data_IF_649197777073
#
_entry.id   IF_649197777073
#
_cell.length_a   1.000
_cell.length_b   1.000
_cell.length_c   1.000
_cell.angle_alpha   90.00
_cell.angle_beta   90.00
_cell.angle_gamma   90.00
#
_symmetry.space_group_name_H-M   'P 1'
#
loop_
_entity.id
_entity.type
_entity.pdbx_description
1 polymer ?
#
# COMPACT_ATOMS: atom_id res chain seq x y z
N UNK A 1 17.93 -4.51 -22.14
CA UNK A 1 16.78 -4.67 -22.74
C UNK A 1 16.23 -4.46 -21.21
N UNK A 2 15.43 -2.92 -20.96
CA UNK A 2 15.04 -3.32 -19.68
C UNK A 2 13.64 -3.80 -19.75
N UNK A 3 13.23 -4.65 -19.08
CA UNK A 3 12.08 -5.36 -18.64
C UNK A 3 11.27 -4.56 -17.47
N UNK A 4 11.32 -3.27 -17.49
CA UNK A 4 10.06 -2.59 -16.66
C UNK A 4 9.29 -3.73 -16.41
N UNK A 5 9.13 -4.20 -14.81
CA UNK A 5 7.97 -4.95 -14.61
C UNK A 5 7.12 -4.26 -14.88
N UNK A 6 6.10 -4.33 -15.91
CA UNK A 6 4.57 -4.16 -15.83
C UNK A 6 3.87 -3.38 -15.27
N UNK A 7 4.36 -3.95 -14.05
CA UNK A 7 3.21 -3.90 -12.90
C UNK A 7 3.70 -2.48 -11.74
N UNK A 8 4.82 -1.96 -12.34
CA UNK A 8 4.75 -1.38 -11.23
C UNK A 8 4.01 0.23 -11.90
N UNK A 9 3.69 0.12 -12.53
CA UNK A 9 2.87 1.17 -13.85
C UNK A 9 1.12 0.93 -13.27
N UNK A 10 0.82 0.18 -13.14
CA UNK A 10 -0.71 0.57 -12.11
C UNK A 10 -0.79 1.33 -11.08
N UNK A 11 -1.94 2.16 -10.36
CA UNK A 11 -1.76 3.10 -10.21
C UNK A 11 -1.87 2.84 -8.51
N UNK A 12 -2.12 1.37 -8.39
CA UNK A 12 -2.36 1.02 -6.98
C UNK A 12 -0.85 0.43 -6.78
N UNK A 13 0.16 0.46 -7.55
CA UNK A 13 1.37 -0.24 -7.12
C UNK A 13 2.43 1.29 -7.41
N UNK A 14 1.75 2.56 -7.49
CA UNK A 14 2.80 3.97 -7.23
C UNK A 14 3.53 3.36 -6.45
N UNK A 15 5.09 3.74 -6.72
CA UNK A 15 6.06 4.09 -5.93
C UNK A 15 6.42 2.28 -5.27
N UNK A 16 6.31 1.73 -5.87
CA UNK A 16 7.19 0.34 -5.13
C UNK A 16 8.71 -0.05 -6.06
N UNK A 17 9.00 1.31 -7.16
CA UNK A 17 9.71 0.90 -8.05
C UNK A 17 11.31 0.76 -7.52
N UNK A 18 10.90 1.67 -6.27
CA UNK A 18 12.68 2.10 -5.80
C UNK A 18 13.36 0.64 -4.89
N UNK A 19 11.84 0.08 -4.55
CA UNK A 19 12.28 -1.34 -3.71
C UNK A 19 12.57 -2.12 -4.28
N UNK A 20 11.59 -2.35 -5.62
CA UNK A 20 11.98 -3.77 -6.56
C UNK A 20 12.92 -3.38 -7.02
N UNK A 21 13.82 -2.29 -7.23
CA UNK A 21 15.19 -1.83 -7.79
C UNK A 21 16.44 -2.30 -6.85
N UNK A 22 15.89 -1.80 -5.73
CA UNK A 22 16.72 -2.26 -4.19
C UNK A 22 16.71 -4.29 -4.27
N UNK A 23 16.02 -4.49 -4.11
CA UNK A 23 15.74 -5.50 -3.72
C UNK A 23 15.83 -6.99 -5.31
N UNK A 24 16.32 -5.94 -6.33
CA UNK A 24 16.45 -6.89 -7.76
C UNK A 24 18.34 -7.66 -7.68
N UNK A 25 18.79 -7.38 -7.43
CA UNK A 25 20.40 -7.65 -6.85
C UNK A 25 20.08 -8.40 -6.35
N UNK A 26 19.85 -8.59 -5.22
CA UNK A 26 19.57 -9.59 -4.09
C UNK A 26 18.74 -10.95 -4.72
N UNK A 27 17.62 -10.68 -4.89
CA UNK A 27 17.02 -11.73 -6.19
C UNK A 27 18.06 -12.36 -7.20
N UNK A 28 18.57 -11.65 -8.13
CA UNK A 28 19.65 -12.11 -8.71
C UNK A 28 20.37 -12.92 -8.06
N UNK A 29 21.07 -13.15 -6.82
CA UNK A 29 22.34 -13.88 -6.11
C UNK A 29 21.79 -14.48 -5.22
N UNK A 30 20.56 -14.96 -4.86
CA UNK A 30 19.82 -15.64 -4.02
C UNK A 30 19.35 -17.02 -4.29
N UNK A 31 19.17 -17.15 -5.86
CA UNK A 31 18.53 -18.66 -6.64
C UNK A 31 17.48 -18.92 -6.44
N UNK A 32 16.59 -17.95 -5.64
CA UNK A 32 15.05 -18.29 -4.99
C UNK A 32 14.44 -17.93 -6.64
N UNK A 33 12.79 -18.65 -6.63
CA UNK A 33 12.17 -18.46 -7.09
C UNK A 33 11.36 -16.83 -6.94
N UNK A 34 11.01 -16.06 -8.08
CA UNK A 34 10.68 -14.83 -7.59
C UNK A 34 9.34 -14.74 -6.77
N UNK A 35 8.74 -16.00 -6.88
CA UNK A 35 7.51 -16.12 -5.37
C UNK A 35 8.26 -16.15 -4.01
N UNK A 36 8.87 -17.55 -3.96
CA UNK A 36 9.48 -17.90 -2.99
C UNK A 36 10.55 -16.71 -1.90
N UNK A 37 11.21 -15.70 -3.13
CA UNK A 37 12.08 -14.49 -2.85
C UNK A 37 11.34 -13.26 -2.18
N UNK A 38 10.20 -12.93 -2.48
CA UNK A 38 9.07 -12.22 -2.42
C UNK A 38 8.28 -13.14 -0.89
N UNK A 39 7.79 -14.13 -0.93
CA UNK A 39 7.08 -14.35 0.04
C UNK A 39 8.07 -14.02 1.55
N UNK A 40 9.19 -14.43 1.33
CA UNK A 40 10.67 -13.98 2.28
C UNK A 40 10.53 -12.42 2.37
N UNK A 41 10.60 -11.72 1.35
CA UNK A 41 10.44 -10.38 1.43
C UNK A 41 9.33 -9.20 0.92
N UNK A 42 7.66 -9.72 1.55
CA UNK A 42 6.68 -9.08 1.43
C UNK A 42 6.01 -8.70 0.05
N UNK A 43 6.63 -9.25 -1.32
CA UNK A 43 5.69 -8.32 -2.15
C UNK A 43 5.58 -8.92 -3.42
N UNK A 44 4.48 -10.06 -3.46
CA UNK A 44 4.11 -10.74 -4.61
C UNK A 44 3.22 -10.00 -6.56
N UNK A 45 3.96 -9.86 -7.45
CA UNK A 45 2.89 -9.60 -8.44
C UNK A 45 1.70 -10.32 -9.05
N UNK A 46 0.57 -8.92 -9.21
CA UNK A 46 -0.64 -9.30 -9.49
C UNK A 46 -0.80 -8.80 -10.67
N UNK A 47 -1.99 -9.35 -11.36
CA UNK A 47 -2.59 -8.57 -12.38
C UNK A 47 -3.29 -6.56 -12.34
N UNK A 48 -2.84 -5.92 -13.30
CA UNK A 48 -3.72 -4.85 -12.66
C UNK A 48 -5.26 -4.87 -12.86
N UNK A 49 -5.58 -3.79 -11.78
CA UNK A 49 -6.86 -4.00 -11.06
C UNK A 49 -6.97 -4.72 -9.84
N UNK A 50 -6.40 -5.81 -9.47
CA UNK A 50 -6.53 -6.93 -8.58
C UNK A 50 -5.41 -6.40 -7.33
N UNK A 51 -4.98 -5.46 -7.37
CA UNK A 51 -4.36 -4.87 -5.93
C UNK A 51 -5.35 -3.34 -5.62
N UNK A 52 -5.47 -3.88 -4.40
CA UNK A 52 -6.69 -2.27 -3.33
C UNK A 52 -5.81 -1.23 -3.60
N UNK A 53 -6.93 -0.04 -3.89
CA UNK A 53 -6.89 1.44 -4.10
C UNK A 53 -7.51 2.35 -3.40
N UNK A 54 -6.33 3.15 -2.48
CA UNK A 54 -7.10 3.91 -1.04
C UNK A 54 -8.46 4.62 -1.94
N UNK A 55 -8.58 4.86 -3.02
CA UNK A 55 -9.85 5.99 -3.64
C UNK A 55 -10.81 4.57 -3.95
N UNK A 56 -11.30 3.31 -3.77
CA UNK A 56 -12.08 2.56 -4.54
C UNK A 56 -12.82 2.09 -2.83
N UNK A 57 -14.05 2.26 -3.09
CA UNK A 57 -15.05 1.52 -2.28
C UNK A 57 -14.58 0.09 -2.05
N UNK A 58 -14.29 -0.45 -0.83
CA UNK A 58 -14.62 -1.62 -0.44
C UNK A 58 -15.62 -2.83 -0.87
N UNK A 59 -16.74 -1.95 -0.43
CA UNK A 59 -18.24 -2.57 -1.18
C UNK A 59 -18.16 -2.51 -2.87
N UNK A 60 -17.09 -1.86 -3.43
CA UNK A 60 -17.35 -2.33 -5.14
C UNK A 60 -16.29 -2.86 -5.60
N UNK A 61 -15.55 -3.96 -4.59
CA UNK A 61 -14.83 -5.20 -5.00
C UNK A 61 -15.89 -6.10 -5.72
N UNK A 62 -15.25 -6.64 -6.64
CA UNK A 62 -15.88 -8.28 -7.10
C UNK A 62 -15.65 -9.14 -5.99
N UNK A 63 -16.48 -9.65 -5.62
CA UNK A 63 -16.10 -11.18 -4.59
C UNK A 63 -15.21 -11.79 -5.38
N UNK A 64 -14.83 -11.57 -6.29
CA UNK A 64 -14.24 -12.51 -7.45
C UNK A 64 -12.24 -12.11 -6.85
N UNK A 65 -12.34 -11.06 -6.51
CA UNK A 65 -10.63 -10.30 -6.42
C UNK A 65 -10.08 -10.57 -4.98
N UNK A 66 -11.21 -10.66 -4.07
CA UNK A 66 -10.81 -11.54 -2.74
C UNK A 66 -11.18 -12.93 -2.12
N UNK A 67 -11.23 -13.90 -3.03
CA UNK A 67 -11.99 -14.87 -2.87
C UNK A 67 -11.50 -16.01 -1.76
N UNK A 68 -10.67 -15.46 -1.29
CA UNK A 68 -9.47 -16.18 0.26
C UNK A 68 -10.59 -15.60 1.06
N UNK A 69 -10.79 -14.04 0.88
CA UNK A 69 -11.12 -13.59 2.23
C UNK A 69 -12.90 -13.68 2.12
N UNK A 70 -12.91 -14.59 3.24
CA UNK A 70 -14.67 -14.79 2.98
C UNK A 70 -15.56 -14.17 4.34
N UNK A 71 -14.55 -13.62 5.06
CA UNK A 71 -14.95 -13.37 6.58
C UNK A 71 -14.34 -11.85 6.57
N UNK A 72 -15.31 -11.00 7.46
CA UNK A 72 -15.06 -10.04 7.69
C UNK A 72 -13.53 -9.61 8.59
N UNK A 73 -12.88 -10.84 9.39
CA UNK A 73 -11.99 -10.95 10.12
C UNK A 73 -10.80 -10.76 8.90
N UNK A 74 -11.01 -11.38 8.35
CA UNK A 74 -9.76 -12.14 7.14
C UNK A 74 -9.50 -10.68 6.71
N UNK A 75 -10.57 -9.95 6.04
CA UNK A 75 -10.33 -8.65 5.37
C UNK A 75 -9.47 -7.50 6.23
N UNK A 76 -9.78 -7.34 7.36
CA UNK A 76 -9.74 -6.22 8.72
C UNK A 76 -8.13 -6.86 8.84
N UNK A 77 -7.84 -8.27 9.02
CA UNK A 77 -6.62 -8.64 9.40
C UNK A 77 -5.30 -7.75 9.05
N UNK A 78 -5.28 -8.28 7.44
CA UNK A 78 -4.30 -7.54 6.76
C UNK A 78 -3.65 -6.26 6.92
N UNK A 79 -4.73 -5.11 7.12
CA UNK A 79 -4.71 -3.80 7.87
C UNK A 79 -3.96 -3.47 8.74
N UNK A 80 -3.15 -4.98 9.47
CA UNK A 80 -2.82 -4.61 10.70
C UNK A 80 -1.28 -4.41 10.13
N UNK A 81 -0.64 -4.53 8.96
CA UNK A 81 0.36 -3.91 8.37
C UNK A 81 0.77 -2.70 8.45
N UNK A 82 -0.05 -1.79 8.34
CA UNK A 82 -0.34 -0.20 8.08
C UNK A 82 0.03 0.86 9.72
N UNK A 83 0.61 -0.46 10.88
CA UNK A 83 1.10 0.04 12.10
C UNK A 83 2.58 0.12 11.78
N UNK A 84 3.21 -0.55 10.62
CA UNK A 84 4.89 -0.34 10.06
C UNK A 84 4.82 0.07 8.70
N UNK A 85 3.84 1.11 8.40
CA UNK A 85 4.15 1.85 7.09
C UNK A 85 3.54 2.95 6.98
N UNK A 86 3.81 3.77 6.06
CA UNK A 86 3.75 5.10 5.68
C UNK A 86 3.20 5.11 4.22
N UNK A 87 3.05 6.56 3.85
CA UNK A 87 2.20 6.89 2.19
C UNK A 87 3.37 7.71 2.11
N UNK A 88 3.98 7.64 0.62
CA UNK A 88 4.67 8.24 -0.04
C UNK A 88 4.48 8.91 -1.62
N UNK A 89 3.13 8.54 -2.06
CA UNK A 89 3.09 8.68 -3.21
C UNK A 89 1.67 9.35 -3.23
N UNK A 90 1.15 9.27 -2.34
CA UNK A 90 -0.62 10.20 -1.88
C UNK A 90 -0.54 11.70 -1.81
N UNK A 91 0.26 11.87 -0.81
CA UNK A 91 0.92 13.39 -1.15
C UNK A 91 2.29 13.43 -1.35
N UNK A 92 2.85 13.51 -2.28
CA UNK A 92 4.22 13.80 -2.82
C UNK A 92 4.74 15.01 -2.32
N UNK A 93 4.29 15.98 -1.77
CA UNK A 93 4.98 16.64 -0.56
C UNK A 93 5.34 16.63 0.56
N UNK A 94 4.12 15.31 1.49
CA UNK A 94 5.18 15.11 2.40
C UNK A 94 5.04 13.34 2.34
N UNK A 95 6.81 12.88 2.05
CA UNK A 95 6.51 11.75 1.49
C UNK A 95 6.87 11.61 3.24
N UNK A 96 6.83 9.51 3.46
CA UNK A 96 6.91 9.10 4.64
C UNK A 96 5.96 9.98 5.78
N UNK A 97 4.97 9.78 5.40
CA UNK A 97 3.70 9.74 6.51
C UNK A 97 3.00 9.14 7.09
N UNK A 98 3.20 8.91 8.42
CA UNK A 98 3.01 7.55 8.71
C UNK A 98 1.25 7.02 9.01
N UNK A 99 0.94 5.84 9.26
CA UNK A 99 -0.49 5.96 9.76
C UNK A 99 -1.25 5.71 10.95
N UNK A 100 -0.20 5.25 11.31
CA UNK A 100 -0.20 5.60 13.17
C UNK A 100 0.81 6.32 13.77
N UNK A 101 0.91 6.98 15.24
CA UNK A 101 1.37 7.39 15.64
C UNK A 101 2.79 6.87 16.23
N UNK A 102 2.85 5.13 16.07
CA UNK A 102 4.02 4.50 16.80
C UNK A 102 4.59 3.29 15.47
N UNK A 103 4.58 4.58 14.43
CA UNK A 103 5.57 3.64 13.00
C UNK A 103 6.75 2.96 13.45
N UNK A 104 7.08 1.88 13.22
CA UNK A 104 8.13 0.96 13.22
C UNK A 104 8.01 -0.15 14.43
N UNK A 105 6.53 -0.26 15.16
CA UNK A 105 6.20 -0.73 16.55
C UNK A 105 4.89 -1.29 16.06
N UNK A 106 5.18 -2.69 15.78
CA UNK A 106 3.66 -3.54 15.69
C UNK A 106 2.89 -3.04 16.85
N UNK A 107 2.15 -2.81 16.91
CA UNK A 107 0.96 -2.60 17.91
C UNK A 107 -0.37 -2.39 17.32
N UNK A 108 -1.51 -2.14 18.12
CA UNK A 108 -2.93 -1.69 17.98
C UNK A 108 -3.27 -0.75 17.32
N UNK A 109 -2.09 0.77 17.57
CA UNK A 109 -2.88 1.84 17.26
C UNK A 109 -3.51 2.40 16.16
N UNK A 110 -2.94 1.73 15.25
CA UNK A 110 -4.23 2.29 13.49
C UNK A 110 -5.18 1.65 13.99
N UNK A 111 -5.95 0.78 14.09
CA UNK A 111 -7.13 0.45 14.49
C UNK A 111 -7.95 1.14 15.57
N UNK A 112 -7.24 2.14 16.76
CA UNK A 112 -7.46 2.79 17.46
C UNK A 112 -7.31 4.57 16.65
N UNK A 113 -6.23 4.74 15.70
CA UNK A 113 -6.54 6.16 15.67
C UNK A 113 -6.98 6.68 14.68
N UNK A 114 -7.50 5.56 13.29
CA UNK A 114 -8.79 5.50 12.63
C UNK A 114 -10.48 5.25 12.61
N UNK A 115 -10.44 5.42 14.02
CA UNK A 115 -11.93 5.69 15.18
C UNK A 115 -11.68 7.13 15.35
N UNK A 116 -11.28 8.09 15.31
CA UNK A 116 -10.81 9.34 15.70
C UNK A 116 -11.23 9.87 14.62
N UNK A 117 -12.10 11.15 15.36
CA UNK A 117 -12.79 11.94 14.27
C UNK A 117 -11.83 12.82 14.01
N UNK A 118 -11.38 12.73 12.68
CA UNK A 118 -10.59 13.64 11.10
C UNK A 118 -10.77 14.79 11.65
N UNK A 119 -9.45 15.67 12.23
CA UNK A 119 -9.85 17.50 12.39
C UNK A 119 -8.79 18.09 11.64
N UNK A 120 -8.15 17.18 10.69
CA UNK A 120 -7.25 18.20 9.89
C UNK A 120 -6.00 16.97 8.75
N UNK A 121 -6.06 17.63 8.15
CA UNK A 121 -5.13 17.31 6.98
C UNK A 121 -3.75 17.19 7.15
N UNK A 122 -2.64 16.25 7.15
CA UNK A 122 -1.53 16.34 7.66
C UNK A 122 -0.65 17.18 6.41
N UNK A 123 -1.00 17.30 4.95
CA UNK A 123 -0.75 17.61 3.87
C UNK A 123 -1.72 18.55 3.17
N UNK A 124 -1.38 18.84 1.67
CA UNK A 124 -2.58 18.95 0.54
C UNK A 124 -3.03 18.36 0.39
N UNK A 125 -4.45 18.81 0.40
CA UNK A 125 -5.62 18.02 -0.41
C UNK A 125 -5.69 18.31 -1.70
N UNK A 126 -5.92 17.38 -1.87
CA UNK A 126 -6.66 17.65 -3.70
C UNK A 126 -8.13 17.06 -3.50
N UNK A 127 -8.87 18.20 -2.94
CA UNK A 127 -10.03 17.72 -3.04
C UNK A 127 -11.26 18.17 -4.82
N UNK A 128 -11.06 16.81 -5.15
CA UNK A 128 -11.50 16.81 -6.71
C UNK A 128 -10.67 17.63 -7.45
N UNK A 129 -10.94 17.83 -8.77
CA UNK A 129 -9.96 18.50 -9.50
C UNK A 129 -9.18 19.84 -9.29
N UNK A 130 -9.72 20.72 -8.42
CA UNK A 130 -9.63 21.97 -8.86
C UNK A 130 -9.64 22.77 -7.27
N UNK A 131 -8.76 22.43 -6.18
CA UNK A 131 -8.84 22.92 -5.23
C UNK A 131 -7.85 22.04 -4.10
N UNK A 132 -6.97 23.06 -3.80
CA UNK A 132 -6.01 23.14 -2.92
C UNK A 132 -6.46 23.38 -1.61
N UNK A 133 -6.91 22.66 -0.65
CA UNK A 133 -7.18 23.27 0.67
C UNK A 133 -6.17 23.31 1.54
N UNK A 134 -5.11 24.27 1.67
CA UNK A 134 -4.48 24.41 2.96
C UNK A 134 -4.80 24.37 4.09
N UNK A 135 -4.80 23.81 5.27
CA UNK A 135 -4.56 24.73 6.59
C UNK A 135 -4.58 26.04 6.71
#
# INVERSE_FOLDING_TARGET
MSTKLEEGSSDANGGIDDITARKFPIFRSSGLSAGDFVHLAAAAPAPDLTVPEPTVSPLSWPDSQMPDLNDAEEDVAPLSSHTIAAADVVDTTIPGTPFDSTVGIFYTKVFLEVLLKGNSFPGHVLFGRNKLVTN
#
